data_IF_552226479553
#
_entry.id   IF_552226479553
#
_cell.length_a   1.000
_cell.length_b   1.000
_cell.length_c   1.000
_cell.angle_alpha   90.00
_cell.angle_beta   90.00
_cell.angle_gamma   90.00
#
_symmetry.space_group_name_H-M   'P 1'
#
loop_
_entity.id
_entity.type
_entity.pdbx_description
1 polymer ?
#
# COMPACT_ATOMS: atom_id res chain seq x y z
N UNK A 1 28.43 13.80 -4.79
CA UNK A 1 26.56 13.52 -5.06
C UNK A 1 26.47 13.21 -6.72
N UNK A 2 27.25 13.03 -7.43
CA UNK A 2 26.88 12.57 -8.72
C UNK A 2 26.90 11.30 -9.06
N UNK A 3 27.09 10.48 -7.89
CA UNK A 3 27.48 8.93 -7.83
C UNK A 3 25.85 7.81 -8.09
N UNK A 4 24.79 8.84 -7.31
CA UNK A 4 24.05 8.29 -7.12
C UNK A 4 22.72 8.85 -8.03
N UNK A 5 23.03 9.29 -8.69
CA UNK A 5 22.16 10.30 -10.23
C UNK A 5 21.37 9.18 -10.62
N UNK A 6 20.10 9.49 -11.03
CA UNK A 6 19.65 8.14 -11.77
C UNK A 6 20.05 7.62 -13.34
N UNK A 7 20.44 9.00 -14.06
CA UNK A 7 20.79 8.60 -14.85
C UNK A 7 22.22 8.11 -15.00
N UNK A 8 22.98 7.93 -14.18
CA UNK A 8 24.02 7.20 -14.09
C UNK A 8 23.85 5.66 -13.68
N UNK A 9 22.70 5.55 -13.24
CA UNK A 9 22.10 4.04 -12.98
C UNK A 9 21.52 3.70 -13.79
N UNK A 10 21.54 4.02 -15.00
CA UNK A 10 20.65 3.59 -16.46
C UNK A 10 19.32 3.72 -15.79
N UNK A 11 18.90 4.34 -15.35
CA UNK A 11 17.65 4.28 -14.88
C UNK A 11 16.81 4.95 -15.19
N UNK A 12 15.86 4.56 -16.19
CA UNK A 12 14.74 5.50 -16.92
C UNK A 12 14.00 6.50 -15.92
N UNK A 13 13.83 7.99 -15.94
CA UNK A 13 12.89 8.21 -14.37
C UNK A 13 11.01 7.62 -15.03
N UNK A 14 10.65 7.02 -13.69
CA UNK A 14 9.42 6.77 -13.87
C UNK A 14 8.63 7.99 -14.32
N UNK A 15 7.16 8.10 -14.24
CA UNK A 15 6.21 9.09 -14.41
C UNK A 15 6.11 10.31 -13.44
N UNK A 16 6.21 9.77 -12.27
CA UNK A 16 6.65 10.35 -10.81
C UNK A 16 7.57 11.09 -10.64
N UNK A 17 8.83 10.56 -10.85
CA UNK A 17 10.42 11.15 -11.30
C UNK A 17 10.20 12.36 -12.19
N UNK A 18 9.83 11.89 -13.40
CA UNK A 18 9.73 13.00 -14.60
C UNK A 18 8.80 14.39 -14.23
N UNK A 19 7.80 14.23 -13.56
CA UNK A 19 7.16 15.30 -12.87
C UNK A 19 7.42 16.30 -11.65
N UNK A 20 8.13 15.25 -10.72
CA UNK A 20 8.15 15.76 -9.80
C UNK A 20 9.89 15.30 -9.09
N UNK A 21 10.27 15.01 -9.51
CA UNK A 21 11.70 14.04 -9.31
C UNK A 21 11.81 13.17 -8.85
N UNK A 22 13.55 12.86 -8.77
CA UNK A 22 13.58 11.34 -8.23
C UNK A 22 13.12 11.12 -6.40
N UNK A 23 13.62 11.94 -5.67
CA UNK A 23 13.29 12.03 -4.39
C UNK A 23 11.81 11.70 -4.19
N UNK A 24 11.10 12.00 -5.03
CA UNK A 24 9.58 12.04 -4.93
C UNK A 24 9.02 10.41 -5.07
N UNK A 25 9.57 10.42 -6.12
CA UNK A 25 9.16 8.97 -6.46
C UNK A 25 9.80 7.89 -5.37
N UNK A 26 10.72 8.02 -4.92
CA UNK A 26 11.42 7.10 -4.09
C UNK A 26 10.54 7.22 -2.76
N UNK A 27 9.90 8.06 -2.41
CA UNK A 27 9.23 8.09 -1.01
C UNK A 27 7.67 7.66 -1.65
N UNK A 28 7.24 7.70 -3.02
CA UNK A 28 5.89 7.09 -3.48
C UNK A 28 6.12 5.50 -3.43
N UNK A 29 7.18 5.07 -3.74
CA UNK A 29 7.64 3.50 -3.64
C UNK A 29 7.62 2.98 -2.08
N UNK A 30 8.72 3.75 -1.34
CA UNK A 30 8.60 3.38 -0.27
C UNK A 30 7.58 3.34 0.78
N UNK A 31 6.45 4.19 0.49
CA UNK A 31 5.06 4.07 1.29
C UNK A 31 4.23 3.03 0.79
N UNK A 32 4.14 2.96 -0.68
CA UNK A 32 4.07 1.76 -1.36
C UNK A 32 3.93 0.54 -0.65
N UNK A 33 5.28 0.15 -0.79
CA UNK A 33 6.07 -1.32 -0.18
C UNK A 33 5.26 -1.25 1.49
N UNK A 34 5.81 -0.27 1.73
CA UNK A 34 4.86 -0.17 3.58
C UNK A 34 3.69 -0.34 3.52
N UNK A 35 2.58 0.03 3.21
CA UNK A 35 1.28 -0.42 2.58
C UNK A 35 1.12 -1.85 2.23
N UNK A 36 2.09 -2.30 1.45
CA UNK A 36 1.85 -3.90 1.24
C UNK A 36 1.91 -4.76 1.81
N UNK A 37 3.48 -4.53 2.54
CA UNK A 37 3.87 -5.14 3.64
C UNK A 37 2.72 -5.67 5.13
N UNK A 38 2.23 -3.94 5.79
CA UNK A 38 1.04 -4.10 6.72
C UNK A 38 -0.10 -4.45 6.24
N UNK A 39 -0.66 -4.81 4.80
CA UNK A 39 -1.42 -5.42 4.14
C UNK A 39 -1.48 -7.15 4.54
N UNK A 40 -0.23 -7.68 4.01
CA UNK A 40 0.03 -9.08 3.74
C UNK A 40 0.30 -9.45 5.02
N UNK A 41 1.01 -9.12 6.55
CA UNK A 41 1.31 -9.13 7.58
C UNK A 41 -0.57 -9.21 8.19
N UNK A 42 -1.07 -8.45 8.00
CA UNK A 42 -1.80 -8.15 8.72
C UNK A 42 -2.81 -9.36 8.08
N UNK A 43 -3.51 -9.87 6.43
CA UNK A 43 -4.09 -11.19 6.06
C UNK A 43 -3.30 -12.16 6.21
N UNK A 44 -2.14 -12.07 6.63
CA UNK A 44 -1.43 -13.30 7.24
C UNK A 44 -1.70 -13.62 9.07
N UNK A 45 -2.11 -12.83 9.56
CA UNK A 45 -1.93 -12.96 10.89
C UNK A 45 -3.35 -12.82 11.69
N UNK A 46 -3.82 -11.81 10.43
CA UNK A 46 -5.70 -12.43 10.75
C UNK A 46 -5.94 -11.47 11.40
N UNK A 47 -5.21 -10.07 12.10
CA UNK A 47 -5.60 -8.98 12.94
C UNK A 47 -4.85 -7.51 12.31
N UNK A 48 -5.36 -6.69 12.65
CA UNK A 48 -5.35 -5.52 12.82
C UNK A 48 -5.37 -4.59 14.00
N UNK A 49 -6.69 -4.20 14.19
CA UNK A 49 -7.37 -3.33 15.13
C UNK A 49 -8.21 -4.24 15.71
N UNK A 50 -8.86 -5.23 14.84
CA UNK A 50 -9.73 -6.31 15.48
C UNK A 50 -9.32 -7.74 15.22
N UNK A 51 -9.69 -8.52 15.26
CA UNK A 51 -9.67 -10.00 14.40
C UNK A 51 -10.65 -9.95 13.19
N UNK A 52 -9.63 -9.83 12.34
CA UNK A 52 -10.67 -10.12 10.79
C UNK A 52 -11.62 -11.45 10.43
N UNK A 53 -12.51 -11.14 10.20
CA UNK A 53 -13.20 -12.19 9.06
C UNK A 53 -12.29 -12.97 7.77
N UNK A 54 -12.41 -14.02 7.71
CA UNK A 54 -11.80 -14.49 6.85
C UNK A 54 -11.68 -13.95 5.22
N UNK A 55 -12.95 -13.36 4.96
CA UNK A 55 -12.92 -12.73 3.75
C UNK A 55 -12.53 -11.27 3.88
N UNK A 56 -11.62 -10.60 5.16
CA UNK A 56 -11.81 -9.30 5.22
C UNK A 56 -10.06 -9.77 4.71
N UNK A 57 -9.53 -10.70 5.18
CA UNK A 57 -7.89 -11.30 4.78
C UNK A 57 -7.97 -10.98 3.52
N UNK A 58 -8.64 -12.03 2.78
CA UNK A 58 -9.13 -11.78 0.95
C UNK A 58 -8.72 -10.80 0.82
N UNK A 59 -9.48 -9.55 0.58
CA UNK A 59 -9.59 -8.39 0.78
C UNK A 59 -8.01 -7.77 0.85
N UNK A 60 -7.69 -7.56 1.98
CA UNK A 60 -6.52 -7.12 2.38
C UNK A 60 -5.05 -7.89 1.45
N UNK A 61 -5.06 -9.09 1.06
CA UNK A 61 -4.49 -10.00 0.57
C UNK A 61 -4.42 -9.12 -1.13
N UNK A 62 -5.89 -9.25 -1.27
CA UNK A 62 -6.03 -8.20 -3.15
C UNK A 62 -5.45 -7.24 -3.13
N UNK A 63 -5.96 -6.66 -2.45
CA UNK A 63 -5.28 -5.14 -2.03
C UNK A 63 -3.47 -4.96 -2.00
N UNK A 64 -2.89 -5.78 -1.58
CA UNK A 64 -1.66 -5.60 -1.48
C UNK A 64 -1.11 -6.17 -2.92
N UNK A 65 -1.45 -7.54 -3.46
CA UNK A 65 -1.85 -8.17 -5.07
C UNK A 65 -1.48 -6.70 -5.93
N UNK A 66 -2.46 -6.46 -5.56
CA UNK A 66 -2.94 -4.78 -6.61
C UNK A 66 -1.62 -3.76 -6.24
N UNK A 67 -1.02 -3.56 -5.31
CA UNK A 67 -0.14 -2.45 -5.32
C UNK A 67 1.41 -3.42 -5.86
N UNK A 68 1.38 -4.88 -5.52
CA UNK A 68 2.69 -5.21 -6.13
C UNK A 68 3.23 -5.20 -7.33
N UNK A 69 1.33 -5.51 -8.35
CA UNK A 69 1.84 -6.19 -9.44
C UNK A 69 2.32 -5.55 -10.37
N UNK A 70 2.91 -4.29 -10.08
CA UNK A 70 3.76 -3.19 -10.73
C UNK A 70 2.90 -2.62 -12.18
N UNK A 71 1.38 -2.35 -11.93
CA UNK A 71 0.90 -2.18 -13.33
C UNK A 71 0.48 -0.54 -13.14
N UNK A 72 0.52 0.29 -14.05
CA UNK A 72 0.36 1.65 -13.49
C UNK A 72 -1.46 1.69 -13.26
N UNK A 73 -2.62 0.80 -13.74
CA UNK A 73 -3.41 0.77 -13.44
C UNK A 73 -3.73 0.00 -12.12
N UNK A 74 -3.09 -0.58 -11.87
CA UNK A 74 -3.24 -1.23 -10.54
C UNK A 74 -3.20 -1.09 -9.46
N UNK A 75 -2.12 0.22 -9.62
CA UNK A 75 -2.01 0.97 -8.30
C UNK A 75 -2.67 1.79 -8.13
N UNK A 76 -3.58 2.58 -8.89
CA UNK A 76 -4.65 3.04 -8.37
C UNK A 76 -5.32 2.55 -7.52
N UNK A 77 -6.11 1.08 -8.27
CA UNK A 77 -7.44 0.30 -7.43
C UNK A 77 -6.47 -0.06 -5.97
N UNK A 78 -5.11 -0.76 -6.17
CA UNK A 78 -4.53 -1.05 -4.89
C UNK A 78 -4.28 0.14 -3.83
N UNK A 79 -4.73 1.62 -3.83
CA UNK A 79 -4.47 2.44 -3.18
C UNK A 79 -5.53 2.85 -2.80
N UNK A 80 -6.74 2.25 -3.45
CA UNK A 80 -8.26 2.80 -3.12
C UNK A 80 -9.02 1.81 -2.56
N UNK A 81 -8.71 0.19 -2.67
CA UNK A 81 -8.88 -0.63 -1.85
C UNK A 81 -8.41 -1.02 -0.92
N UNK A 82 -7.56 -0.43 -0.52
CA UNK A 82 -6.21 -0.43 0.91
C UNK A 82 -6.83 0.86 1.68
N UNK A 83 -7.07 1.80 1.42
CA UNK A 83 -7.63 2.77 1.83
C UNK A 83 -9.51 2.75 2.31
N UNK A 84 -10.04 2.33 1.23
CA UNK A 84 -11.34 1.81 1.62
C UNK A 84 -11.53 0.88 2.47
N UNK A 85 -10.96 -0.35 2.62
CA UNK A 85 -10.57 -1.51 3.69
C UNK A 85 -10.09 -1.08 4.86
N UNK A 86 -9.21 -0.62 5.35
CA UNK A 86 -8.33 0.10 6.54
C UNK A 86 -9.26 0.86 6.52
N UNK A 87 -10.27 1.76 6.00
CA UNK A 87 -11.33 2.74 6.73
C UNK A 87 -12.18 1.69 7.34
N UNK A 88 -12.94 1.12 6.45
CA UNK A 88 -14.22 0.29 6.81
C UNK A 88 -13.69 -0.85 8.02
N UNK A 89 -12.18 -1.00 8.41
CA UNK A 89 -11.70 -2.29 9.19
C UNK A 89 -11.38 -1.23 10.42
N UNK A 90 -11.31 -0.18 10.12
CA UNK A 90 -10.98 1.03 11.55
C UNK A 90 -12.43 1.21 12.02
N UNK A 91 -13.31 1.52 11.40
CA UNK A 91 -14.91 1.78 11.61
C UNK A 91 -15.30 0.90 11.86
N UNK A 92 -15.40 -0.41 12.02
CA UNK A 92 -15.63 -1.49 12.41
C UNK A 92 -15.20 -2.14 14.16
N UNK A 93 -13.88 -1.55 13.94
CA UNK A 93 -13.08 -1.49 15.12
C UNK A 93 -13.60 -1.08 16.31
N UNK A 94 -14.08 0.50 15.55
CA UNK A 94 -14.35 1.57 17.05
C UNK A 94 -15.92 1.10 17.75
N UNK A 95 -16.94 0.82 16.54
CA UNK A 95 -18.33 0.19 16.78
C UNK A 95 -18.10 -0.70 17.84
N UNK A 96 -16.90 -1.50 18.23
CA UNK A 96 -17.11 -2.55 18.84
C UNK A 96 -16.74 -2.54 20.59
N UNK A 97 -15.77 -0.75 20.52
CA UNK A 97 -15.26 -0.34 21.56
C UNK A 97 -16.19 0.30 22.17
N UNK A 98 -17.46 1.16 21.89
CA UNK A 98 -18.33 2.06 22.04
C UNK A 98 -19.65 1.45 22.79
N UNK A 99 -19.32 -0.01 22.78
CA UNK A 99 -20.73 -0.69 23.81
C UNK A 99 -20.05 -0.94 25.14
N UNK A 100 -18.96 0.05 25.92
CA UNK A 100 -18.97 -0.47 26.95
C UNK A 100 -19.61 0.75 27.82
#
# INVERSE_FOLDING_TARGET
DRVYTPALMLQDPGPIAAQFGYPVEVAYIVAKACMGIALWGAAAVGFLFRRMAWWERLVAFAAGVLLVAALPVTDKAGWALSVAWIGWHCWRARQATGTA
#
